data_IF_881850533894
#
_entry.id   IF_881850533894
#
_cell.length_a   1.000
_cell.length_b   1.000
_cell.length_c   1.000
_cell.angle_alpha   90.00
_cell.angle_beta   90.00
_cell.angle_gamma   90.00
#
_symmetry.space_group_name_H-M   'P 1'
#
loop_
_entity.id
_entity.type
_entity.pdbx_description
1 polymer ?
#
# COMPACT_ATOMS: atom_id res chain seq x y z
N UNK A 1 4.33 -26.04 -5.38
CA UNK A 1 4.89 -24.89 -6.53
C UNK A 1 3.99 -23.86 -6.36
N UNK A 2 4.88 -22.46 -6.07
CA UNK A 2 4.18 -21.46 -6.00
C UNK A 2 3.10 -20.86 -7.13
N UNK A 3 1.69 -20.46 -7.26
CA UNK A 3 0.79 -20.48 -8.21
C UNK A 3 0.08 -18.79 -8.14
N UNK A 4 -0.02 -18.59 -6.84
CA UNK A 4 0.09 -16.89 -7.04
C UNK A 4 0.76 -16.43 -6.06
N UNK A 5 0.98 -14.47 -5.95
CA UNK A 5 1.44 -13.74 -5.26
C UNK A 5 0.40 -12.91 -5.34
N UNK A 6 -0.17 -12.70 -4.17
CA UNK A 6 -0.65 -11.30 -3.59
C UNK A 6 -0.26 -10.36 -3.16
N UNK A 7 0.09 -9.17 -3.08
CA UNK A 7 0.21 -7.82 -2.76
C UNK A 7 -0.39 -6.99 -1.62
N UNK A 8 0.04 -5.99 -0.87
CA UNK A 8 0.16 -4.91 -0.03
C UNK A 8 -0.21 -3.74 -1.33
N UNK A 9 -0.60 -2.51 -1.01
CA UNK A 9 -0.44 -1.31 -1.74
C UNK A 9 0.34 -0.28 -1.42
N UNK A 10 -0.22 0.31 -0.37
CA UNK A 10 0.38 1.18 0.58
C UNK A 10 2.16 0.89 1.03
N UNK A 11 3.38 1.53 0.96
CA UNK A 11 4.48 1.19 1.51
C UNK A 11 5.08 -0.52 0.43
N UNK A 12 4.17 -0.88 -0.21
CA UNK A 12 4.33 -2.29 -1.04
C UNK A 12 4.71 -2.02 -2.57
N UNK A 13 3.59 -1.65 -2.85
CA UNK A 13 4.01 -1.50 -4.49
C UNK A 13 3.69 0.35 -4.52
N UNK A 14 2.94 0.91 -3.74
CA UNK A 14 3.02 2.39 -3.66
C UNK A 14 3.74 3.21 -2.98
N UNK A 15 4.50 3.83 -3.15
CA UNK A 15 5.57 4.77 -2.40
C UNK A 15 4.94 5.91 -1.73
N UNK A 16 4.19 5.57 -1.15
CA UNK A 16 2.89 5.78 0.05
C UNK A 16 3.37 7.84 0.25
N UNK A 17 5.14 7.02 0.94
CA UNK A 17 5.36 8.53 1.27
C UNK A 17 6.25 9.24 0.65
N UNK A 18 6.45 9.44 -0.28
CA UNK A 18 6.89 9.92 -1.44
C UNK A 18 5.65 10.48 -2.31
N UNK A 19 4.64 9.64 -2.46
CA UNK A 19 3.02 10.03 -3.45
C UNK A 19 2.57 11.37 -1.85
N UNK A 20 2.53 11.09 -1.24
CA UNK A 20 2.42 12.16 0.40
C UNK A 20 2.85 13.31 0.39
N UNK A 21 3.96 13.07 0.04
CA UNK A 21 5.44 14.64 0.22
C UNK A 21 4.25 15.49 -1.01
N UNK A 22 4.67 14.72 -2.48
CA UNK A 22 4.51 15.40 -3.40
C UNK A 22 2.74 15.90 -4.03
N UNK A 23 2.14 15.40 -2.89
CA UNK A 23 1.11 15.72 -2.84
C UNK A 23 0.50 16.79 -1.71
N UNK A 24 1.18 17.00 -0.60
CA UNK A 24 1.36 18.48 0.03
C UNK A 24 2.57 19.60 -0.25
N UNK A 25 2.71 19.08 -1.27
CA UNK A 25 3.98 20.56 -2.26
C UNK A 25 2.94 20.73 -2.60
N UNK A 26 2.37 19.95 -3.64
CA UNK A 26 1.42 20.54 -4.61
C UNK A 26 0.29 21.26 -3.78
N UNK A 27 -0.35 20.63 -2.81
CA UNK A 27 -1.63 21.55 -2.27
C UNK A 27 -1.42 22.32 -1.46
N UNK A 28 -0.22 23.06 -0.96
CA UNK A 28 -0.01 23.85 -0.48
C UNK A 28 0.40 25.13 -1.45
N UNK A 29 1.23 24.81 -2.64
CA UNK A 29 1.23 25.27 -3.96
C UNK A 29 -0.79 25.66 -4.32
N UNK A 30 -0.91 25.23 -4.55
CA UNK A 30 -2.78 25.37 -5.34
C UNK A 30 -3.72 26.13 -4.41
N UNK A 31 -3.82 25.55 -2.85
CA UNK A 31 -4.41 26.46 -1.57
C UNK A 31 -3.41 27.89 -1.83
N UNK A 32 -2.68 28.19 -1.88
CA UNK A 32 -2.50 29.32 -1.40
C UNK A 32 -2.14 29.62 -0.14
N UNK A 33 -1.31 28.74 0.30
CA UNK A 33 -1.11 28.44 1.54
C UNK A 33 0.26 29.34 1.96
N UNK A 34 0.97 30.48 1.20
CA UNK A 34 2.23 31.08 1.24
C UNK A 34 2.52 31.77 2.80
N UNK A 35 1.43 32.40 3.44
CA UNK A 35 1.34 32.60 4.84
C UNK A 35 1.63 31.29 5.95
N UNK A 36 2.32 30.07 5.20
CA UNK A 36 2.86 28.95 6.28
C UNK A 36 3.70 28.21 5.25
N UNK A 37 5.01 28.44 6.22
CA UNK A 37 6.14 27.81 5.63
C UNK A 37 6.12 26.58 5.11
N UNK A 38 6.56 25.98 4.26
CA UNK A 38 6.03 24.64 2.73
C UNK A 38 6.63 23.31 3.73
N UNK A 39 8.20 23.47 4.48
CA UNK A 39 8.53 22.76 5.55
C UNK A 39 7.71 22.27 6.56
N UNK A 40 7.18 23.97 7.44
CA UNK A 40 6.18 23.42 8.90
C UNK A 40 4.84 23.07 7.97
N UNK A 41 4.32 22.86 6.88
CA UNK A 41 3.14 22.44 6.77
C UNK A 41 3.37 21.12 6.25
N UNK A 42 4.05 20.57 5.28
CA UNK A 42 4.93 19.31 5.09
C UNK A 42 4.99 18.29 6.59
N UNK A 43 6.11 18.69 7.47
CA UNK A 43 6.51 18.36 8.85
C UNK A 43 5.29 17.93 9.75
N UNK A 44 4.48 18.57 9.78
CA UNK A 44 3.54 19.00 10.37
C UNK A 44 2.11 17.86 10.16
N UNK A 45 1.80 18.16 8.44
CA UNK A 45 0.94 17.29 8.39
C UNK A 45 1.27 15.19 8.06
N UNK A 46 3.11 15.64 8.32
CA UNK A 46 3.72 13.65 7.55
C UNK A 46 3.27 13.09 9.55
N UNK A 47 3.35 14.14 10.55
CA UNK A 47 3.58 14.11 11.95
C UNK A 47 1.84 13.40 12.53
N UNK A 48 1.03 14.51 11.73
CA UNK A 48 -0.21 13.95 12.09
C UNK A 48 -1.05 12.91 11.34
N UNK A 49 -0.37 12.53 10.78
CA UNK A 49 -1.06 11.42 9.41
C UNK A 49 -0.59 10.06 10.10
N UNK A 50 0.72 10.08 10.97
CA UNK A 50 0.89 8.66 11.80
C UNK A 50 1.00 7.56 10.64
N UNK A 51 1.75 7.77 9.70
CA UNK A 51 1.85 6.66 8.82
C UNK A 51 0.44 6.04 8.41
N UNK A 52 -0.56 6.94 7.77
CA UNK A 52 -1.47 6.41 7.70
C UNK A 52 -2.50 6.16 8.35
N UNK A 53 -2.25 5.85 9.43
CA UNK A 53 -2.94 5.69 10.80
C UNK A 53 -4.43 6.82 11.02
N UNK A 54 -3.83 8.02 11.17
CA UNK A 54 -5.03 8.86 11.20
C UNK A 54 -5.70 9.18 9.76
N UNK A 55 -7.14 9.32 9.72
CA UNK A 55 -7.36 9.19 8.51
C UNK A 55 -7.77 10.95 8.72
N UNK A 56 -7.99 11.44 7.48
CA UNK A 56 -7.72 13.16 6.97
C UNK A 56 -8.44 14.08 7.63
N UNK A 57 -9.61 13.50 7.93
CA UNK A 57 -10.53 14.48 8.15
C UNK A 57 -9.78 15.08 9.57
N UNK A 58 -9.50 14.01 10.61
CA UNK A 58 -8.85 14.61 11.89
C UNK A 58 -7.23 14.78 11.45
N UNK A 59 -6.53 14.60 10.47
CA UNK A 59 -5.29 15.23 10.42
C UNK A 59 -5.31 17.15 10.19
N UNK A 60 -6.34 16.98 8.88
CA UNK A 60 -6.82 18.50 8.67
C UNK A 60 -7.43 19.75 9.79
N UNK A 61 -8.14 18.81 10.38
CA UNK A 61 -8.70 19.39 11.68
C UNK A 61 -7.59 19.97 12.30
N UNK A 62 -6.70 19.69 13.00
CA UNK A 62 -5.24 19.36 13.23
C UNK A 62 -4.58 20.33 12.97
N UNK A 63 -4.41 20.05 11.53
CA UNK A 63 -3.65 21.07 10.79
C UNK A 63 -3.94 22.79 10.50
N UNK A 64 -5.17 22.75 10.84
CA UNK A 64 -6.35 24.07 10.55
C UNK A 64 -6.40 24.67 12.09
N UNK A 65 -6.22 24.28 13.18
CA UNK A 65 -6.59 24.72 13.94
C UNK A 65 -4.68 25.51 14.39
N UNK A 66 -3.48 24.36 14.37
CA UNK A 66 -2.21 24.76 14.67
C UNK A 66 -1.84 25.88 13.97
N UNK A 67 -1.84 25.56 12.85
CA UNK A 67 -1.13 26.50 11.48
C UNK A 67 -2.30 27.73 11.57
N UNK A 68 -3.54 28.16 12.19
CA UNK A 68 -4.21 28.61 11.78
C UNK A 68 -4.40 29.60 10.13
N UNK A 69 -4.53 28.21 9.57
CA UNK A 69 -5.56 28.08 8.27
C UNK A 69 -6.52 28.64 8.44
N UNK A 70 -7.15 30.09 7.77
CA UNK A 70 -8.01 30.79 7.35
C UNK A 70 -8.60 30.43 6.30
N UNK A 71 -10.23 30.49 5.33
CA UNK A 71 -10.43 30.23 4.73
C UNK A 71 -10.98 29.09 4.14
N UNK A 72 -10.46 27.94 4.72
CA UNK A 72 -10.62 26.43 4.71
C UNK A 72 -10.93 25.72 5.37
N UNK A 73 -12.00 24.83 4.95
CA UNK A 73 -11.98 23.61 6.06
C UNK A 73 -11.51 22.57 6.17
N UNK A 74 -11.52 21.57 7.26
CA UNK A 74 -11.67 20.71 7.18
C UNK A 74 -11.78 19.65 6.22
N UNK A 75 -13.00 19.73 6.01
CA UNK A 75 -14.24 19.04 4.87
C UNK A 75 -13.31 19.70 3.15
N UNK A 76 -12.99 20.71 3.14
CA UNK A 76 -12.88 21.17 1.55
C UNK A 76 -11.38 20.54 1.49
N UNK A 77 -10.18 20.55 2.78
CA UNK A 77 -8.72 20.06 2.67
C UNK A 77 -9.33 18.58 2.63
N UNK A 78 -9.95 17.66 2.52
CA UNK A 78 -10.23 16.36 2.53
C UNK A 78 -10.58 16.03 1.06
N UNK A 79 -11.77 16.65 0.69
CA UNK A 79 -12.26 16.50 -0.71
C UNK A 79 -11.07 16.90 -1.68
N UNK A 80 -10.18 17.76 -1.65
CA UNK A 80 -9.22 17.89 -1.98
C UNK A 80 -7.93 17.03 -2.44
N UNK A 81 -7.59 16.55 -0.96
CA UNK A 81 -7.01 15.51 -1.14
C UNK A 81 -7.36 13.79 -1.87
N UNK A 82 -8.83 13.92 -1.54
CA UNK A 82 -9.47 12.59 -2.47
C UNK A 82 -9.69 13.25 -3.77
N UNK A 83 -9.33 13.97 -4.05
CA UNK A 83 -9.40 14.27 -5.70
C UNK A 83 -8.06 14.32 -6.35
N UNK A 84 -7.05 14.59 -5.42
CA UNK A 84 -5.19 14.85 -5.96
C UNK A 84 -4.88 14.31 -5.51
N UNK A 85 -4.65 13.38 -4.84
CA UNK A 85 -3.74 12.78 -4.51
C UNK A 85 -3.46 11.42 -5.34
N UNK A 86 -4.34 10.84 -5.97
CA UNK A 86 -3.92 9.98 -6.92
C UNK A 86 -3.17 10.67 -8.18
N UNK A 87 -2.88 11.92 -8.25
CA UNK A 87 -2.28 12.27 -9.63
C UNK A 87 -0.91 12.33 -8.86
N UNK A 88 -0.18 12.20 -7.91
CA UNK A 88 1.11 12.24 -7.31
C UNK A 88 0.92 10.66 -6.52
N UNK A 89 0.56 9.87 -6.81
CA UNK A 89 0.52 7.99 -6.98
C UNK A 89 2.25 7.88 -7.62
N UNK A 90 3.12 7.67 -6.59
CA UNK A 90 4.08 6.93 -7.46
C UNK A 90 4.56 5.97 -7.06
N UNK A 91 4.89 4.52 -8.08
CA UNK A 91 5.45 3.21 -8.08
C UNK A 91 6.82 3.39 -6.78
N UNK A 92 7.15 2.09 -6.46
CA UNK A 92 8.37 1.66 -5.86
C UNK A 92 8.78 1.52 -7.28
N UNK A 93 10.20 1.16 -6.78
CA UNK A 93 11.47 1.08 -8.52
C UNK A 93 10.89 -0.22 -8.52
N UNK A 94 11.13 -0.81 -10.44
CA UNK A 94 10.72 -2.55 -10.73
C UNK A 94 9.61 -2.69 -10.71
N UNK A 95 8.62 -2.21 -10.18
CA UNK A 95 7.14 -2.10 -9.97
C UNK A 95 6.78 -3.20 -11.34
N UNK A 96 6.33 -2.33 -12.29
CA UNK A 96 5.92 -2.65 -13.58
C UNK A 96 6.76 -3.80 -14.61
N UNK A 97 7.71 -4.03 -14.55
CA UNK A 97 8.80 -4.73 -14.45
C UNK A 97 8.64 -6.39 -14.01
N UNK A 98 8.34 -6.17 -12.72
CA UNK A 98 8.00 -7.25 -11.39
C UNK A 98 6.86 -7.98 -12.06
N UNK A 99 5.75 -7.14 -12.10
CA UNK A 99 4.41 -7.62 -12.23
C UNK A 99 4.24 -8.38 -13.65
N UNK A 100 5.15 -7.86 -14.55
CA UNK A 100 5.53 -8.72 -16.12
C UNK A 100 5.49 -9.75 -15.93
N UNK A 101 6.77 -9.44 -15.18
CA UNK A 101 7.77 -11.25 -15.28
C UNK A 101 6.77 -11.96 -14.02
N UNK A 102 6.04 -11.92 -13.59
CA UNK A 102 5.17 -12.83 -12.64
C UNK A 102 4.46 -13.56 -13.34
N UNK A 103 3.30 -12.20 -14.42
CA UNK A 103 2.48 -13.29 -15.42
C UNK A 103 2.79 -14.18 -15.96
N UNK A 104 4.37 -13.65 -16.90
CA UNK A 104 4.64 -14.59 -17.97
C UNK A 104 5.03 -16.26 -17.05
N UNK A 105 5.47 -15.93 -16.07
CA UNK A 105 5.50 -17.23 -15.38
C UNK A 105 4.10 -17.79 -15.02
N UNK A 106 3.01 -17.10 -15.88
CA UNK A 106 1.67 -17.95 -15.45
C UNK A 106 1.37 -17.86 -13.97
N UNK A 107 2.03 -17.21 -13.07
CA UNK A 107 1.63 -17.06 -11.72
C UNK A 107 0.26 -15.83 -11.69
N UNK A 108 -0.50 -15.91 -10.72
CA UNK A 108 -1.37 -15.40 -10.22
C UNK A 108 -1.11 -14.02 -9.89
N UNK A 109 -1.98 -12.79 -9.85
CA UNK A 109 -1.43 -12.06 -9.22
C UNK A 109 -2.97 -11.46 -8.32
N UNK A 110 -2.72 -10.96 -6.92
CA UNK A 110 -4.19 -10.68 -5.96
C UNK A 110 -3.40 -9.82 -5.90
N UNK A 111 -4.29 -8.26 -4.92
CA UNK A 111 -4.14 -7.22 -3.57
C UNK A 111 -5.27 -7.59 -2.43
N UNK A 112 -4.40 -7.26 -1.78
CA UNK A 112 -5.29 -7.16 -0.52
C UNK A 112 -4.53 -5.44 0.62
N UNK A 113 -5.73 -4.77 0.17
CA UNK A 113 -5.20 -3.57 0.98
C UNK A 113 -6.32 -3.21 1.51
N UNK A 114 -5.72 -2.63 2.82
CA UNK A 114 -6.75 -1.46 3.68
C UNK A 114 -7.07 -0.31 3.25
N UNK A 115 -8.28 0.20 3.37
CA UNK A 115 -8.67 1.40 3.23
C UNK A 115 -10.24 2.00 2.90
N UNK A 116 -9.89 2.82 1.81
CA UNK A 116 -11.18 3.30 1.54
C UNK A 116 -11.77 2.70 0.70
N UNK A 117 -12.59 2.56 0.07
CA UNK A 117 -12.44 1.77 -1.62
C UNK A 117 -12.46 2.26 -2.78
N UNK A 118 -13.31 3.21 -3.00
CA UNK A 118 -13.16 4.76 -3.85
C UNK A 118 -11.53 5.01 -4.27
N UNK A 119 -10.89 5.56 -2.81
CA UNK A 119 -9.59 6.09 -2.82
C UNK A 119 -8.77 5.08 -3.36
N UNK A 120 -8.57 4.01 -2.64
CA UNK A 120 -7.45 2.61 -2.99
C UNK A 120 -7.85 2.42 -4.62
N UNK A 121 -8.93 2.19 -5.18
CA UNK A 121 -9.33 1.96 -6.15
C UNK A 121 -8.25 2.94 -7.50
N UNK A 122 -8.83 4.65 -6.95
CA UNK A 122 -8.17 5.38 -7.54
C UNK A 122 -6.65 5.39 -7.79
N UNK A 123 -5.90 4.90 -6.53
CA UNK A 123 -4.73 5.05 -6.36
C UNK A 123 -4.36 3.97 -7.56
N UNK A 124 -4.43 2.43 -7.08
CA UNK A 124 -4.00 1.61 -7.68
C UNK A 124 -4.08 1.29 -9.56
N UNK A 125 -5.36 2.64 -9.99
CA UNK A 125 -5.38 2.91 -11.35
C UNK A 125 -5.02 4.05 -11.66
N UNK A 126 -4.37 5.20 -10.96
CA UNK A 126 -3.29 6.34 -11.17
C UNK A 126 -2.16 5.05 -11.24
N UNK A 127 -1.54 4.53 -10.67
CA UNK A 127 -0.19 3.92 -10.93
C UNK A 127 -0.49 2.98 -11.97
N UNK A 128 -1.56 2.76 -13.04
CA UNK A 128 -2.01 1.71 -13.88
C UNK A 128 -1.64 0.38 -13.70
N UNK A 129 -1.55 -0.34 -12.54
CA UNK A 129 -1.81 -1.29 -12.28
C UNK A 129 -2.82 -2.41 -12.52
N UNK A 130 -4.21 -2.08 -12.05
CA UNK A 130 -5.07 -2.22 -12.35
C UNK A 130 -5.28 -3.82 -12.77
N UNK A 131 -4.94 -3.52 -14.41
CA UNK A 131 -4.95 -4.54 -15.21
C UNK A 131 -3.82 -5.64 -14.95
N UNK A 132 -3.24 -6.09 -14.13
CA UNK A 132 -2.09 -7.04 -14.33
C UNK A 132 -2.34 -8.00 -12.88
N UNK A 133 -4.02 -7.84 -12.00
CA UNK A 133 -4.08 -8.18 -10.94
C UNK A 133 -5.58 -9.31 -11.47
N UNK A 134 -5.32 -10.59 -11.07
CA UNK A 134 -6.65 -11.59 -10.92
C UNK A 134 -7.50 -10.86 -10.08
N UNK A 135 -7.40 -10.50 -8.90
CA UNK A 135 -8.13 -10.02 -7.82
C UNK A 135 -7.70 -9.17 -6.87
N UNK A 136 -8.13 -8.18 -6.60
CA UNK A 136 -8.41 -6.93 -5.92
C UNK A 136 -9.00 -6.77 -4.68
N UNK A 137 -8.88 -7.34 -3.45
CA UNK A 137 -9.68 -6.95 -2.55
C UNK A 137 -9.39 -5.52 -1.39
N UNK A 138 -10.32 -5.15 -1.56
CA UNK A 138 -10.08 -3.49 -0.61
C UNK A 138 -11.12 -3.70 0.89
N UNK A 139 -9.87 -3.35 1.86
CA UNK A 139 -11.28 -3.88 3.12
C UNK A 139 -12.76 -3.17 3.17
N UNK A 140 -12.55 -2.17 2.96
CA UNK A 140 -14.25 -1.31 3.08
C UNK A 140 -15.23 -2.36 2.56
N UNK A 141 -14.39 -2.42 1.04
CA UNK A 141 -15.51 -3.11 0.22
C UNK A 141 -15.95 -4.89 0.95
N UNK A 142 -14.56 -5.25 0.91
CA UNK A 142 -14.68 -6.82 2.08
C UNK A 142 -15.94 -6.90 3.42
N UNK A 143 -15.91 -5.68 4.15
CA UNK A 143 -16.42 -5.43 5.10
C UNK A 143 -15.44 -6.11 6.36
N UNK A 144 -14.12 -6.48 6.05
CA UNK A 144 -12.90 -6.91 6.59
C UNK A 144 -12.14 -6.26 6.18
N UNK A 145 -10.61 -6.14 7.04
CA UNK A 145 -9.78 -5.77 6.98
C UNK A 145 -8.45 -6.90 7.67
N UNK A 146 -7.12 -6.95 6.80
CA UNK A 146 -5.73 -7.15 7.86
C UNK A 146 -5.76 -6.74 8.85
N UNK A 147 -5.51 -7.25 10.14
CA UNK A 147 -4.92 -8.82 10.03
C UNK A 147 -5.74 -9.81 10.16
N UNK A 148 -7.13 -9.49 9.78
CA UNK A 148 -8.33 -10.66 10.14
C UNK A 148 -7.69 -11.97 8.66
N UNK A 149 -7.93 -12.88 9.45
CA UNK A 149 -7.34 -14.13 8.40
C UNK A 149 -8.22 -14.22 7.30
N UNK A 150 -9.23 -14.20 7.47
CA UNK A 150 -10.13 -14.11 6.28
C UNK A 150 -10.03 -13.48 5.27
N UNK A 151 -9.50 -12.17 5.42
CA UNK A 151 -9.23 -11.24 3.73
C UNK A 151 -8.31 -12.26 3.25
N UNK A 152 -7.38 -12.98 3.84
CA UNK A 152 -6.20 -13.56 2.84
C UNK A 152 -7.31 -14.68 2.53
N UNK A 153 -7.94 -15.50 2.96
CA UNK A 153 -8.47 -16.94 2.54
C UNK A 153 -9.45 -16.45 1.19
N UNK A 154 -10.30 -15.54 1.56
CA UNK A 154 -11.09 -15.05 0.64
C UNK A 154 -10.11 -14.35 -0.19
N UNK A 155 -8.92 -14.00 -1.01
CA UNK A 155 -8.34 -13.60 -2.02
C UNK A 155 -7.61 -15.05 -2.82
N UNK A 156 -7.10 -15.70 -1.76
CA UNK A 156 -7.01 -17.39 -2.22
C UNK A 156 -7.72 -17.77 -2.82
N UNK A 157 -8.93 -17.92 -2.35
CA UNK A 157 -10.63 -18.50 -2.65
C UNK A 157 -11.00 -18.01 -4.59
N UNK A 158 -10.40 -16.74 -4.61
CA UNK A 158 -10.90 -16.21 -5.59
C UNK A 158 -10.01 -16.24 -6.34
N UNK A 159 -8.45 -16.30 -6.62
CA UNK A 159 -7.45 -17.13 -6.93
C UNK A 159 -7.74 -18.79 -7.54
N UNK A 160 -8.16 -19.18 -6.12
CA UNK A 160 -8.21 -20.89 -6.82
C UNK A 160 -6.98 -21.67 -6.49
N UNK A 161 -6.53 -20.91 -5.35
CA UNK A 161 -4.99 -21.49 -4.95
C UNK A 161 -5.25 -21.66 -3.22
N UNK A 162 -4.40 -22.54 -3.08
CA UNK A 162 -4.30 -22.66 -1.43
C UNK A 162 -3.15 -22.08 -0.84
N UNK A 163 -2.77 -21.93 0.54
CA UNK A 163 -1.95 -20.99 1.06
C UNK A 163 -0.67 -21.32 0.80
N UNK A 164 -0.50 -22.76 0.59
CA UNK A 164 0.64 -22.83 0.86
C UNK A 164 1.51 -22.99 -0.72
N UNK A 165 0.68 -22.53 -1.84
CA UNK A 165 0.97 -22.43 -2.94
C UNK A 165 0.79 -20.97 -3.62
N UNK A 166 1.02 -20.14 -2.28
CA UNK A 166 1.01 -18.61 -2.32
C UNK A 166 2.31 -18.07 -1.63
N UNK A 167 2.32 -16.87 -2.15
CA UNK A 167 3.20 -15.74 -1.24
C UNK A 167 2.48 -14.81 -1.17
N UNK A 168 2.60 -14.28 0.26
CA UNK A 168 2.07 -12.81 0.22
C UNK A 168 3.26 -11.89 0.47
N UNK A 169 3.07 -10.61 -0.01
CA UNK A 169 4.09 -9.56 0.13
C UNK A 169 3.52 -8.36 0.20
N UNK A 170 4.10 -7.54 1.95
CA UNK A 170 3.57 -6.53 2.30
C UNK A 170 4.67 -5.90 3.36
N UNK A 171 4.35 -4.79 3.72
CA UNK A 171 5.20 -3.54 4.47
C UNK A 171 5.22 -4.00 5.64
N UNK A 172 4.36 -4.09 5.97
CA UNK A 172 3.55 -4.26 7.77
C UNK A 172 3.66 -5.31 8.86
N UNK A 173 4.53 -5.54 9.15
CA UNK A 173 5.44 -7.02 10.13
C UNK A 173 4.31 -7.71 10.86
N UNK A 174 3.05 -6.63 11.11
CA UNK A 174 1.71 -7.52 11.68
C UNK A 174 0.83 -7.39 10.80
N UNK A 175 0.41 -6.26 9.77
CA UNK A 175 -0.83 -6.32 9.55
C UNK A 175 -0.53 -7.43 7.89
N UNK A 176 0.53 -7.56 7.70
CA UNK A 176 0.71 -8.03 6.16
C UNK A 176 1.42 -9.88 6.68
N UNK A 177 2.43 -9.50 7.52
CA UNK A 177 3.50 -10.73 7.36
C UNK A 177 3.00 -11.76 8.55
N UNK A 178 3.10 -11.36 9.45
CA UNK A 178 2.61 -12.21 10.52
C UNK A 178 1.13 -13.06 10.18
N UNK A 179 -0.28 -11.71 9.82
CA UNK A 179 -1.21 -12.37 9.26
C UNK A 179 -1.40 -13.45 8.40
N UNK A 180 -0.60 -13.42 7.28
CA UNK A 180 -0.61 -13.72 6.23
C UNK A 180 0.01 -15.58 6.08
N UNK A 181 1.26 -15.59 7.34
CA UNK A 181 1.67 -16.32 7.86
C UNK A 181 1.00 -17.21 9.03
N UNK A 182 0.16 -16.67 9.65
CA UNK A 182 -1.03 -17.34 10.22
C UNK A 182 -2.01 -17.60 9.70
N UNK A 183 -2.32 -17.51 8.26
CA UNK A 183 -3.43 -17.97 7.08
C UNK A 183 -2.51 -19.05 6.80
N UNK A 184 -1.58 -19.28 6.58
CA UNK A 184 -0.42 -20.56 6.06
C UNK A 184 0.47 -20.03 4.49
N UNK A 185 0.45 -19.00 4.08
CA UNK A 185 1.45 -18.71 3.31
C UNK A 185 2.47 -18.10 3.81
N UNK A 186 3.11 -18.23 2.21
CA UNK A 186 4.84 -17.49 2.48
C UNK A 186 4.77 -16.49 2.34
N UNK A 187 5.73 -15.70 3.27
CA UNK A 187 5.34 -14.14 3.60
C UNK A 187 7.01 -13.56 2.81
N UNK A 188 6.79 -12.47 2.17
CA UNK A 188 7.50 -11.61 1.79
C UNK A 188 7.77 -10.36 2.32
N UNK A 189 8.75 -9.71 3.49
CA UNK A 189 8.68 -8.19 3.93
C UNK A 189 9.47 -7.07 3.16
N UNK A 190 8.51 -6.17 2.60
CA UNK A 190 8.84 -5.29 1.95
C UNK A 190 9.65 -4.49 2.68
N UNK A 191 10.97 -4.25 3.00
CA UNK A 191 11.68 -3.41 4.02
C UNK A 191 11.10 -1.67 4.29
N UNK A 192 10.73 -1.36 4.74
CA UNK A 192 10.50 0.70 5.27
C UNK A 192 11.65 0.96 6.56
N UNK A 193 11.58 2.06 6.50
CA UNK A 193 12.03 3.14 7.09
C UNK A 193 11.04 3.15 8.88
N UNK A 194 9.63 2.48 8.84
CA UNK A 194 8.88 2.25 9.82
C UNK A 194 9.29 1.38 10.32
N UNK A 195 9.81 0.23 10.35
CA UNK A 195 9.85 -1.15 11.05
C UNK A 195 11.14 -1.11 10.73
N UNK A 196 11.67 -1.92 11.82
CA UNK A 196 13.05 -2.25 11.92
C UNK A 196 13.22 -3.60 11.33
N UNK A 197 12.11 -4.44 11.97
CA UNK A 197 12.15 -5.56 11.94
C UNK A 197 11.08 -6.89 11.49
N UNK A 198 10.89 -7.80 11.10
CA UNK A 198 9.12 -8.37 10.82
C UNK A 198 9.85 -9.85 10.95
N UNK A 199 9.76 -10.12 12.20
CA UNK A 199 10.64 -11.88 12.75
C UNK A 199 9.64 -12.84 12.07
N UNK A 200 8.30 -12.69 11.70
CA UNK A 200 7.79 -13.95 11.14
C UNK A 200 7.61 -13.71 9.29
N UNK A 201 8.52 -13.08 8.91
CA UNK A 201 8.60 -13.01 7.46
C UNK A 201 9.88 -14.03 7.08
N UNK A 202 9.39 -14.76 6.12
CA UNK A 202 10.03 -16.08 5.27
C UNK A 202 11.10 -14.97 4.87
N UNK A 203 10.87 -14.04 4.02
CA UNK A 203 12.29 -13.04 3.04
C UNK A 203 11.74 -11.62 3.77
N UNK A 204 13.13 -10.60 2.99
CA UNK A 204 12.73 -9.41 3.36
C UNK A 204 13.77 -9.40 2.18
N UNK A 205 13.19 -8.23 1.19
CA UNK A 205 13.46 -7.33 0.03
C UNK A 205 13.60 -5.95 0.09
N UNK A 206 14.37 -5.28 0.06
CA UNK A 206 14.89 -3.64 -0.74
C UNK A 206 13.78 -3.24 -1.68
N UNK A 207 14.19 -3.40 -2.63
CA UNK A 207 13.73 -3.84 -4.37
C UNK A 207 12.92 -4.46 -4.68
N UNK A 208 11.66 -4.48 -5.30
CA UNK A 208 10.48 -5.42 -6.06
C UNK A 208 11.42 -6.38 -6.30
N UNK A 209 12.06 -6.34 -7.54
CA UNK A 209 12.31 -6.83 -8.85
C UNK A 209 13.30 -8.08 -7.70
N UNK A 210 13.88 -8.38 -6.57
CA UNK A 210 13.91 -9.52 -5.74
C UNK A 210 13.34 -10.53 -5.21
N UNK A 211 12.03 -10.14 -5.45
CA UNK A 211 10.67 -11.53 -5.35
C UNK A 211 10.86 -11.90 -6.51
N UNK A 212 11.31 -12.19 -7.92
CA UNK A 212 11.49 -12.98 -8.67
C UNK A 212 12.47 -13.76 -8.53
N UNK A 213 13.21 -13.43 -7.85
CA UNK A 213 14.64 -14.48 -7.68
C UNK A 213 13.77 -15.07 -6.40
N UNK A 214 13.33 -14.89 -5.42
CA UNK A 214 12.32 -15.40 -4.25
C UNK A 214 11.36 -16.49 -5.20
N UNK A 215 10.71 -16.15 -5.83
CA UNK A 215 10.05 -17.30 -6.55
C UNK A 215 10.60 -18.03 -7.11
N UNK A 216 11.81 -17.87 -7.64
CA UNK A 216 12.25 -19.33 -8.43
C UNK A 216 13.35 -19.89 -7.27
N UNK A 217 13.64 -19.43 -6.60
CA UNK A 217 13.56 -20.62 -4.71
C UNK A 217 13.44 -21.53 -4.69
N UNK A 218 11.91 -21.01 -4.88
CA UNK A 218 10.33 -21.63 -4.09
C UNK A 218 10.00 -22.77 -4.92
N UNK A 219 10.30 -22.67 -6.63
CA UNK A 219 10.03 -23.52 -7.48
C UNK A 219 11.23 -24.62 -6.94
N UNK A 220 12.10 -24.33 -7.38
CA UNK A 220 13.07 -25.08 -6.79
C UNK A 220 13.49 -26.22 -5.99
N UNK A 221 12.76 -25.81 -4.89
CA UNK A 221 12.72 -26.76 -3.64
C UNK A 221 11.64 -27.66 -3.90
N UNK A 222 11.06 -27.78 -4.69
CA UNK A 222 10.19 -29.19 -5.12
C UNK A 222 10.62 -30.35 -5.86
N UNK A 223 11.79 -30.10 -5.79
CA UNK A 223 12.36 -30.86 -7.45
C UNK A 223 13.27 -31.37 -6.00
#
# INVERSE_FOLDING_TARGET
MIRAVLFDLDGTLLNRNLSLRKFIEDQHIRLNLKHIPIDQYISRFIKLDQHGYVWKDKVYAKLIEELKIKDLTASQLLKDYLSFFPRHCTPFDNLEKMLVTIKQQNIKLGMISNGFSQFQMDNIKALKIDHYFDTILISEYEGIKKPDREIFMRGLSKLGVSPKESIFVGDHPVNDIEAAKKAGMKTIWKKNTHFSHAPAADYCVTDLFEIIDIIEREKGKEV
#
